data_IF_378476286590
#
_entry.id   IF_378476286590
#
_cell.length_a   1.000
_cell.length_b   1.000
_cell.length_c   1.000
_cell.angle_alpha   90.00
_cell.angle_beta   90.00
_cell.angle_gamma   90.00
#
_symmetry.space_group_name_H-M   'P 1'
#
loop_
_entity.id
_entity.type
_entity.pdbx_description
1 polymer ?
#
# COMPACT_ATOMS: atom_id res chain seq x y z
N UNK A 1 -31.26 -2.18 -1.50
CA UNK A 1 -30.31 -3.13 -2.26
C UNK A 1 -31.62 -4.07 -3.44
N UNK A 2 -30.95 -4.44 -4.50
CA UNK A 2 -30.97 -5.88 -5.46
C UNK A 2 -31.90 -4.86 -6.32
N UNK A 3 -31.86 -4.28 -6.91
CA UNK A 3 -32.52 -3.99 -8.45
C UNK A 3 -32.60 -2.09 -8.59
N UNK A 4 -31.71 -1.99 -9.71
CA UNK A 4 -31.30 -0.89 -10.63
C UNK A 4 -29.85 -0.45 -11.11
N UNK A 5 -29.67 -0.43 -12.17
CA UNK A 5 -28.20 -0.36 -13.09
C UNK A 5 -27.41 0.07 -12.47
N UNK A 6 -27.24 0.54 -11.14
CA UNK A 6 -25.94 1.03 -10.23
C UNK A 6 -25.37 0.34 -8.94
N UNK A 7 -24.74 -0.90 -9.29
CA UNK A 7 -24.17 -1.82 -9.27
C UNK A 7 -22.37 -1.19 -8.65
N UNK A 8 -21.92 -0.14 -8.66
CA UNK A 8 -20.97 0.36 -8.05
C UNK A 8 -20.80 0.49 -6.76
N UNK A 9 -21.87 0.58 -5.77
CA UNK A 9 -21.87 0.72 -3.85
C UNK A 9 -21.51 -0.67 -3.78
N UNK A 10 -22.40 -1.51 -4.37
CA UNK A 10 -21.98 -3.15 -4.18
C UNK A 10 -20.58 -3.58 -4.42
N UNK A 11 -19.30 -3.08 -5.60
CA UNK A 11 -18.69 -3.59 -5.96
C UNK A 11 -17.29 -2.77 -5.15
N UNK A 12 -17.52 -1.41 -5.31
CA UNK A 12 -16.91 -0.59 -3.63
C UNK A 12 -16.82 -1.37 -2.46
N UNK A 13 -18.10 -1.97 -1.94
CA UNK A 13 -18.00 -2.66 -0.64
C UNK A 13 -17.24 -3.74 -0.59
N UNK A 14 -17.23 -4.49 -1.76
CA UNK A 14 -16.62 -5.79 -1.85
C UNK A 14 -15.13 -5.65 -2.32
N UNK A 15 -14.67 -4.55 -2.68
CA UNK A 15 -13.21 -4.18 -3.28
C UNK A 15 -12.30 -3.76 -1.75
N UNK A 16 -13.25 -2.95 -0.71
CA UNK A 16 -12.74 -2.59 0.74
C UNK A 16 -12.99 -3.57 1.25
N UNK A 17 -13.85 -4.64 1.30
CA UNK A 17 -13.38 -5.60 2.16
C UNK A 17 -12.56 -6.56 2.00
N UNK A 18 -12.39 -6.63 0.86
CA UNK A 18 -11.34 -7.36 0.13
C UNK A 18 -9.84 -6.68 0.65
N UNK A 19 -9.67 -5.16 0.01
CA UNK A 19 -8.31 -3.99 1.19
C UNK A 19 -8.72 -4.60 2.59
N UNK A 20 -9.59 -4.47 3.29
CA UNK A 20 -9.77 -4.31 4.60
C UNK A 20 -8.30 -5.74 5.17
N UNK A 21 -9.24 -6.85 4.52
CA UNK A 21 -8.81 -8.02 4.74
C UNK A 21 -7.21 -8.30 4.54
N UNK A 22 -6.56 -7.63 3.18
CA UNK A 22 -5.40 -8.00 3.27
C UNK A 22 -4.51 -7.07 4.02
N UNK A 23 -4.99 -6.01 4.66
CA UNK A 23 -4.84 -4.44 5.52
C UNK A 23 -4.67 -5.25 7.32
N UNK A 24 -5.38 -6.25 7.17
CA UNK A 24 -5.50 -7.19 8.41
C UNK A 24 -4.06 -8.09 8.46
N UNK A 25 -4.46 -8.75 7.37
CA UNK A 25 -3.41 -10.10 7.39
C UNK A 25 -1.91 -9.08 7.33
N UNK A 26 -1.69 -8.38 7.07
CA UNK A 26 -0.20 -7.30 7.04
C UNK A 26 -0.28 -7.09 8.14
N UNK A 27 -0.77 -6.19 9.04
CA UNK A 27 -0.35 -6.04 10.77
C UNK A 27 -0.16 -6.89 11.50
N UNK A 28 -0.97 -8.27 10.83
CA UNK A 28 -0.47 -9.38 11.76
C UNK A 28 0.68 -9.66 11.31
N UNK A 29 1.13 -9.27 10.16
CA UNK A 29 2.76 -9.93 9.30
C UNK A 29 3.60 -9.22 10.11
N UNK A 30 3.35 -7.84 10.28
CA UNK A 30 4.68 -6.97 10.93
C UNK A 30 4.24 -6.89 12.19
N UNK A 31 3.13 -7.66 12.99
CA UNK A 31 3.32 -7.69 14.44
C UNK A 31 4.40 -7.64 15.46
N UNK A 32 4.98 -8.61 15.04
CA UNK A 32 6.36 -9.46 16.30
C UNK A 32 7.24 -8.05 15.43
N UNK A 33 7.31 -7.09 14.31
CA UNK A 33 8.70 -6.31 13.88
C UNK A 33 8.39 -4.81 13.87
N UNK A 34 6.97 -4.71 14.06
CA UNK A 34 6.25 -3.23 14.39
C UNK A 34 7.34 -2.53 15.51
N UNK A 35 7.45 -3.25 16.55
CA UNK A 35 8.28 -2.52 17.95
C UNK A 35 10.05 -2.70 18.17
N UNK A 36 10.35 -3.57 16.61
CA UNK A 36 11.55 -3.01 16.50
C UNK A 36 12.16 -2.27 16.46
N UNK A 37 13.12 -1.73 16.82
CA UNK A 37 13.92 -0.32 16.37
C UNK A 37 15.03 -0.29 14.90
N UNK A 38 15.32 -1.78 14.78
CA UNK A 38 15.78 -1.59 13.45
C UNK A 38 15.17 -3.40 12.72
N UNK A 39 15.10 -2.99 11.47
CA UNK A 39 15.08 -3.94 10.29
C UNK A 39 16.00 -4.51 9.23
N UNK A 40 15.86 -5.81 9.35
CA UNK A 40 17.21 -6.40 8.23
C UNK A 40 16.35 -6.49 6.85
N UNK A 41 16.42 -5.38 5.87
CA UNK A 41 15.66 -5.79 4.33
C UNK A 41 16.26 -6.65 3.46
N UNK A 42 17.28 -7.35 4.00
CA UNK A 42 17.60 -8.77 3.09
C UNK A 42 17.23 -10.05 3.91
N UNK A 43 16.77 -10.09 4.95
CA UNK A 43 16.47 -11.46 5.44
C UNK A 43 15.27 -12.10 4.48
N UNK A 44 15.60 -13.17 4.58
CA UNK A 44 14.55 -14.27 3.56
C UNK A 44 13.17 -13.76 4.19
N UNK A 45 13.08 -13.97 5.49
CA UNK A 45 11.21 -13.33 5.79
C UNK A 45 11.17 -11.92 5.50
N UNK A 46 11.82 -10.94 5.41
CA UNK A 46 11.31 -9.54 4.91
C UNK A 46 10.98 -9.70 3.74
N UNK A 47 11.95 -10.08 2.64
CA UNK A 47 12.40 -10.09 1.22
C UNK A 47 10.66 -11.24 0.89
N UNK A 48 10.67 -12.51 1.56
CA UNK A 48 9.52 -12.91 0.85
C UNK A 48 8.24 -12.53 1.18
N UNK A 49 7.79 -11.53 2.29
CA UNK A 49 7.16 -11.18 2.71
C UNK A 49 6.49 -9.27 2.36
N UNK A 50 7.81 -8.79 1.83
CA UNK A 50 7.40 -7.60 1.72
C UNK A 50 6.18 -6.54 1.01
N UNK A 51 5.50 -7.44 0.14
CA UNK A 51 4.77 -6.73 -0.39
C UNK A 51 3.43 -7.06 0.15
N UNK A 52 3.21 -8.52 0.93
CA UNK A 52 2.12 -8.46 1.91
C UNK A 52 1.86 -8.04 3.20
N UNK A 53 3.56 -7.78 3.82
CA UNK A 53 3.23 -6.49 4.75
C UNK A 53 3.38 -5.05 4.21
N UNK A 54 3.01 -4.74 3.18
CA UNK A 54 3.86 -3.18 2.89
C UNK A 54 2.28 -2.53 2.69
N UNK A 55 1.11 -2.83 2.87
CA UNK A 55 -0.36 -2.52 3.56
C UNK A 55 -0.17 -1.73 4.66
N UNK A 56 0.64 -2.27 5.54
CA UNK A 56 0.35 -1.68 7.06
C UNK A 56 1.72 -1.20 7.28
N UNK A 57 3.32 -1.89 6.84
CA UNK A 57 4.28 -0.90 7.04
C UNK A 57 5.48 -1.27 5.87
N UNK A 58 5.61 -0.20 4.87
CA UNK A 58 6.36 -0.05 4.52
C UNK A 58 8.20 0.59 4.66
N UNK A 59 9.33 0.03 4.10
CA UNK A 59 10.83 0.57 4.29
C UNK A 59 11.52 0.60 3.46
N UNK A 60 11.95 1.76 3.00
CA UNK A 60 13.27 1.91 1.47
C UNK A 60 14.35 2.62 2.62
N UNK A 61 15.24 1.95 1.63
CA UNK A 61 16.75 2.18 2.28
C UNK A 61 17.72 2.76 0.82
N UNK A 62 16.67 2.90 -0.50
CA UNK A 62 17.54 3.26 -1.64
C UNK A 62 17.93 2.37 -2.50
N UNK A 63 18.64 2.07 -3.76
CA UNK A 63 18.48 1.32 -4.31
C UNK A 63 19.90 0.15 -4.20
N UNK A 64 20.79 0.65 -2.61
CA UNK A 64 21.65 0.02 -2.54
C UNK A 64 21.53 -0.67 -1.31
N UNK A 65 20.55 -1.64 -1.01
CA UNK A 65 20.02 -2.17 0.29
C UNK A 65 21.25 -2.37 1.30
N UNK A 66 21.14 -1.87 2.45
CA UNK A 66 22.31 -2.26 3.18
C UNK A 66 22.40 -4.11 3.98
N UNK A 67 23.73 -4.27 4.70
CA UNK A 67 24.09 -5.53 5.05
C UNK A 67 23.32 -5.74 6.44
N UNK A 68 23.02 -6.17 6.74
CA UNK A 68 22.39 -6.83 8.09
C UNK A 68 21.58 -5.92 8.68
N UNK A 69 20.99 -5.67 9.77
CA UNK A 69 20.07 -4.99 10.37
C UNK A 69 20.18 -3.75 10.51
N UNK A 70 19.56 -2.28 10.42
CA UNK A 70 19.38 -1.28 10.31
C UNK A 70 18.77 -0.83 11.53
N UNK A 71 18.74 0.89 11.45
CA UNK A 71 18.23 1.24 12.13
C UNK A 71 17.21 1.90 11.52
N UNK A 72 15.33 1.68 12.05
CA UNK A 72 14.62 2.59 10.95
C UNK A 72 14.69 3.80 10.77
N UNK A 73 15.19 4.45 11.47
CA UNK A 73 15.86 6.21 11.43
C UNK A 73 16.67 6.23 10.49
N UNK A 74 17.47 5.65 10.04
CA UNK A 74 18.62 5.34 8.98
C UNK A 74 17.95 4.92 7.80
N UNK A 75 16.40 5.14 7.48
CA UNK A 75 15.91 4.73 6.15
C UNK A 75 15.27 5.98 5.32
N UNK A 76 15.27 5.64 4.23
CA UNK A 76 14.94 6.99 3.54
C UNK A 76 13.46 6.95 3.21
N UNK A 77 12.98 6.03 3.91
CA UNK A 77 11.46 5.98 3.94
C UNK A 77 11.32 4.83 5.08
N UNK A 78 10.33 4.93 6.16
CA UNK A 78 9.70 4.37 7.12
C UNK A 78 8.42 4.74 7.41
N UNK A 79 7.49 3.93 6.87
CA UNK A 79 5.76 4.55 7.40
C UNK A 79 5.34 2.95 7.88
N UNK A 80 4.01 3.03 8.44
CA UNK A 80 3.07 2.44 9.23
C UNK A 80 1.39 3.16 8.39
N UNK A 81 0.52 2.88 8.12
CA UNK A 81 -0.41 2.65 7.60
C UNK A 81 -1.47 2.40 8.10
N UNK A 82 -3.17 3.04 8.05
CA UNK A 82 -4.09 2.45 8.23
C UNK A 82 -4.61 1.62 7.74
N UNK A 83 -5.65 1.14 8.10
CA UNK A 83 -6.52 0.45 6.70
C UNK A 83 -6.85 1.74 5.47
N UNK A 84 -6.49 0.89 4.50
CA UNK A 84 -6.65 1.91 3.06
C UNK A 84 -8.05 1.39 2.79
N UNK A 85 -8.82 2.77 1.90
CA UNK A 85 -10.34 3.14 1.59
C UNK A 85 -10.29 3.37 0.07
N UNK A 86 -10.75 3.04 -0.22
CA UNK A 86 -11.61 2.49 -2.06
C UNK A 86 -12.85 3.88 -1.92
N UNK A 87 -12.60 4.70 -3.13
CA UNK A 87 -14.29 5.17 -2.99
C UNK A 87 -13.95 5.03 -5.05
N UNK A 88 -15.43 4.95 -5.27
CA UNK A 88 -15.73 5.36 -6.86
C UNK A 88 -15.86 6.92 -7.32
N UNK A 89 -15.54 7.48 -7.87
CA UNK A 89 -16.10 8.61 -8.58
C UNK A 89 -16.65 8.19 -9.80
N UNK A 90 -16.47 7.77 -10.58
CA UNK A 90 -16.92 7.43 -11.42
C UNK A 90 -17.09 5.64 -11.79
N UNK A 91 -17.62 5.24 -13.15
CA UNK A 91 -17.67 3.90 -13.72
C UNK A 91 -16.43 3.87 -14.58
N UNK A 92 -15.24 4.92 -14.39
CA UNK A 92 -14.02 4.22 -14.86
C UNK A 92 -12.70 4.80 -13.73
N UNK A 93 -12.86 5.32 -12.48
CA UNK A 93 -12.12 6.22 -12.00
C UNK A 93 -12.73 5.82 -10.63
N UNK A 94 -11.21 5.56 -9.29
CA UNK A 94 -11.81 5.43 -8.19
C UNK A 94 -10.69 6.53 -7.67
N UNK A 95 -10.53 6.28 -6.11
CA UNK A 95 -9.97 7.02 -5.42
C UNK A 95 -9.51 6.41 -4.18
N UNK A 96 -8.23 6.02 -4.14
CA UNK A 96 -8.00 5.43 -2.98
C UNK A 96 -7.04 6.43 -2.34
N UNK A 97 -7.68 5.99 -0.98
CA UNK A 97 -7.11 6.54 -0.01
C UNK A 97 -6.05 5.99 0.69
N UNK A 98 -5.18 6.54 1.10
CA UNK A 98 -3.97 5.95 2.60
C UNK A 98 -3.62 6.74 3.40
N UNK A 99 -3.78 6.42 4.55
CA UNK A 99 -3.76 6.73 5.97
C UNK A 99 -1.74 6.43 6.22
N UNK A 100 -1.03 7.12 6.80
CA UNK A 100 -0.22 7.40 7.11
C UNK A 100 -0.19 7.52 8.26
N UNK A 101 -0.57 6.56 8.94
CA UNK A 101 -0.56 6.89 10.73
C UNK A 101 1.00 7.64 10.87
N UNK A 102 1.86 6.83 10.96
CA UNK A 102 3.42 7.49 11.27
C UNK A 102 4.45 7.10 10.59
N UNK A 103 6.00 7.90 11.12
CA UNK A 103 6.75 7.89 9.95
C UNK A 103 7.43 8.63 9.92
N UNK A 104 8.63 8.69 8.57
CA UNK A 104 9.16 10.01 8.24
C UNK A 104 9.67 9.33 6.86
N UNK A 105 10.28 10.63 5.66
CA UNK A 105 10.86 10.43 4.69
C UNK A 105 12.12 11.37 4.45
N UNK A 106 12.80 10.85 4.07
CA UNK A 106 13.90 11.85 3.89
C UNK A 106 14.40 12.53 2.32
N UNK A 107 13.79 14.05 2.55
CA UNK A 107 13.76 14.96 2.02
C UNK A 107 15.07 14.94 0.77
N UNK A 108 16.41 14.10 0.59
CA UNK A 108 17.12 14.23 -0.29
C UNK A 108 16.54 12.85 -1.35
N UNK A 109 15.45 11.83 -1.33
CA UNK A 109 14.61 11.60 -2.14
C UNK A 109 14.35 12.56 -3.21
N UNK A 110 14.14 12.11 -4.27
CA UNK A 110 14.85 11.01 -5.03
C UNK A 110 16.31 11.48 -5.35
N UNK A 111 17.31 12.97 -5.01
CA UNK A 111 18.29 13.44 -5.55
C UNK A 111 19.64 12.46 -5.06
N UNK A 112 20.02 12.08 -3.71
CA UNK A 112 21.10 11.93 -2.81
C UNK A 112 20.51 10.44 -2.70
N UNK A 113 19.41 9.69 -3.14
CA UNK A 113 19.14 8.20 -2.59
C UNK A 113 19.86 7.50 -4.06
N UNK A 114 20.40 7.99 -4.51
CA UNK A 114 20.80 7.04 -5.93
C UNK A 114 22.55 7.69 -5.78
N UNK A 115 23.03 8.11 -5.38
CA UNK A 115 24.43 8.47 -4.97
C UNK A 115 25.00 7.36 -4.68
N UNK A 116 26.14 6.90 -5.05
CA UNK A 116 26.80 5.72 -4.54
C UNK A 116 27.58 5.60 -2.77
N UNK A 117 27.75 5.24 -2.00
CA UNK A 117 27.49 5.11 -0.37
C UNK A 117 27.02 6.18 0.10
N UNK A 118 25.91 6.90 -0.29
CA UNK A 118 24.88 7.68 0.58
C UNK A 118 24.25 6.58 1.43
N UNK A 119 24.44 7.36 2.64
CA UNK A 119 24.06 6.67 3.55
C UNK A 119 22.87 7.64 4.91
N UNK A 120 21.75 7.29 4.71
CA UNK A 120 21.36 8.27 5.95
C UNK A 120 21.70 8.16 7.09
N UNK A 121 21.92 9.77 7.38
CA UNK A 121 22.26 9.27 8.72
C UNK A 121 21.53 9.59 9.91
N UNK A 122 21.03 8.92 11.07
CA UNK A 122 20.09 9.12 12.35
C UNK A 122 20.78 10.54 13.06
N UNK A 123 18.88 10.88 12.66
CA UNK A 123 19.13 12.27 13.23
C UNK A 123 19.55 13.72 12.56
N UNK A 124 19.90 13.16 11.18
CA UNK A 124 20.35 14.19 9.76
C UNK A 124 19.00 15.35 9.79
N UNK A 125 19.01 16.44 9.66
CA UNK A 125 18.49 17.80 9.73
C UNK A 125 16.85 17.37 8.51
N UNK A 126 17.51 16.25 7.61
CA UNK A 126 16.49 16.14 6.17
C UNK A 126 15.55 15.00 6.57
N UNK A 127 15.76 14.50 8.13
CA UNK A 127 14.38 13.51 7.72
C UNK A 127 12.87 14.01 8.39
N UNK A 128 12.12 14.03 7.03
CA UNK A 128 10.71 14.73 7.77
C UNK A 128 9.86 13.82 8.35
N UNK A 129 9.79 13.81 9.65
CA UNK A 129 8.71 13.13 10.30
C UNK A 129 6.85 13.63 10.06
N UNK A 130 6.07 12.74 9.67
CA UNK A 130 5.11 12.55 9.50
C UNK A 130 4.05 12.04 10.39
N UNK A 131 3.04 12.34 11.09
CA UNK A 131 1.56 11.83 12.04
C UNK A 131 0.17 11.94 11.77
N UNK A 132 -0.30 11.31 11.20
CA UNK A 132 -2.23 11.21 10.68
C UNK A 132 -1.85 12.19 9.49
N UNK A 133 -1.33 11.83 8.91
CA UNK A 133 -1.11 12.09 7.15
C UNK A 133 -2.50 11.38 6.23
N UNK A 134 -3.04 11.89 5.26
CA UNK A 134 -4.20 11.18 4.51
C UNK A 134 -3.73 11.54 3.05
N UNK A 135 -3.83 10.44 2.15
CA UNK A 135 -3.11 10.81 1.02
C UNK A 135 -4.13 10.05 -0.23
N UNK A 136 -4.55 10.92 -1.61
CA UNK A 136 -5.83 9.98 -2.24
C UNK A 136 -4.82 9.84 -3.58
N UNK A 137 -5.41 9.11 -4.17
CA UNK A 137 -4.35 8.33 -5.30
C UNK A 137 -5.84 8.65 -6.12
N UNK A 138 -5.93 9.40 -7.48
CA UNK A 138 -7.21 9.02 -8.35
C UNK A 138 -6.40 7.80 -8.93
N UNK A 139 -7.30 6.64 -9.61
CA UNK A 139 -6.89 5.32 -10.46
C UNK A 139 -8.16 5.89 -11.36
N UNK A 140 -7.11 5.55 -12.51
CA UNK A 140 -8.29 5.37 -13.73
C UNK A 140 -8.64 3.32 -14.13
N UNK A 141 -9.42 2.88 -13.93
CA UNK A 141 -10.18 1.41 -14.14
C UNK A 141 -10.56 1.00 -15.56
N UNK A 142 -10.33 0.31 -15.96
CA UNK A 142 -11.41 -0.86 -17.43
C UNK A 142 -11.93 -1.39 -16.52
N UNK A 143 -13.30 -2.05 -16.74
CA UNK A 143 -13.88 -3.04 -16.53
C UNK A 143 -14.08 -4.23 -17.45
N UNK A 144 -13.84 -5.40 -17.48
CA UNK A 144 -13.76 -6.85 -18.25
C UNK A 144 -15.01 -7.62 -17.69
N UNK A 145 -15.84 -7.76 -18.63
CA UNK A 145 -16.50 -8.66 -18.54
C UNK A 145 -16.31 -10.01 -18.72
N UNK A 146 -16.42 -10.93 -17.56
CA UNK A 146 -15.85 -12.56 -17.62
C UNK A 146 -17.10 -13.46 -18.34
N UNK A 147 -16.59 -13.57 -19.61
CA UNK A 147 -17.89 -14.72 -20.67
C UNK A 147 -17.03 -15.87 -20.51
N UNK A 148 -17.82 -16.49 -20.14
CA UNK A 148 -17.87 -18.07 -20.42
C UNK A 148 -18.12 -18.82 -21.33
N UNK A 149 -17.45 -19.81 -21.88
CA UNK A 149 -17.92 -21.05 -23.21
C UNK A 149 -19.51 -21.33 -22.64
N UNK A 150 -20.12 -21.49 -21.88
CA UNK A 150 -21.02 -22.18 -21.19
C UNK A 150 -22.36 -20.62 -21.53
N UNK A 151 -23.00 -21.00 -22.32
CA UNK A 151 -24.66 -20.33 -22.78
C UNK A 151 -25.20 -19.50 -20.61
N UNK A 152 -24.27 -20.28 -20.15
CA UNK A 152 -25.11 -19.89 -18.72
C UNK A 152 -24.61 -18.70 -17.68
N UNK A 153 -22.91 -18.73 -18.35
CA UNK A 153 -21.99 -17.72 -17.72
C UNK A 153 -21.79 -16.33 -18.80
N UNK A 154 -22.88 -15.09 -18.42
CA UNK A 154 -22.60 -13.89 -19.06
C UNK A 154 -23.46 -13.83 -19.41
N UNK A 155 -24.47 -14.08 -19.29
CA UNK A 155 -26.03 -13.57 -20.26
C UNK A 155 -26.18 -12.64 -18.88
N UNK A 156 -26.25 -11.49 -19.15
CA UNK A 156 -27.42 -10.31 -18.67
C UNK A 156 -28.54 -10.57 -19.31
N UNK A 157 -29.60 -10.69 -18.40
CA UNK A 157 -30.44 -10.75 -18.18
C UNK A 157 -31.38 -9.43 -18.99
N UNK A 158 -31.06 -8.93 -20.05
CA UNK A 158 -31.97 -7.87 -20.72
C UNK A 158 -32.10 -7.79 -22.32
N UNK A 159 -33.52 -8.16 -22.39
CA UNK A 159 -33.88 -8.18 -23.69
C UNK A 159 -34.91 -7.71 -23.73
N UNK A 160 -35.01 -6.15 -24.67
CA UNK A 160 -35.88 -5.17 -24.80
C UNK A 160 -36.77 -5.97 -25.86
#
# INVERSE_FOLDING_TARGET
MCLGDNSATLSVRYLNAQLSAMWENAVECVGHEGQKTTVDLRSPDYNNHKYARSLAQFHFAGTTLPKGSVPKQNLLFNGTFGEPRLEFICNHEAALYLKLQNGHFDKVYPTKANTINYKPQAGASDNVRFEGLEVAFRLKFSRRNLSGKDSRIGKNLYEV
#
